data_IF_495045572080
#
_entry.id   IF_495045572080
#
_cell.length_a   1.000
_cell.length_b   1.000
_cell.length_c   1.000
_cell.angle_alpha   90.00
_cell.angle_beta   90.00
_cell.angle_gamma   90.00
#
_symmetry.space_group_name_H-M   'P 1'
#
loop_
_entity.id
_entity.type
_entity.pdbx_description
1 polymer ?
#
# COMPACT_ATOMS: atom_id res chain seq x y z
N UNK A 1 -4.41 13.38 22.61
CA UNK A 1 -4.14 13.14 20.98
C UNK A 1 -5.33 12.48 20.77
N UNK A 2 -6.30 12.81 19.74
CA UNK A 2 -7.12 12.42 19.45
C UNK A 2 -6.75 11.30 17.75
N UNK A 3 -7.82 10.34 18.29
CA UNK A 3 -7.36 8.94 17.40
C UNK A 3 -8.25 8.29 16.63
N UNK A 4 -8.84 8.09 15.77
CA UNK A 4 -9.59 7.11 14.73
C UNK A 4 -9.61 6.01 15.38
N UNK A 5 -10.72 5.00 15.10
CA UNK A 5 -10.86 3.74 15.59
C UNK A 5 -11.43 3.02 14.33
N UNK A 6 -10.45 2.68 13.55
CA UNK A 6 -11.10 1.86 12.72
C UNK A 6 -11.43 0.15 12.32
N UNK A 7 -12.73 -0.35 12.85
CA UNK A 7 -13.18 -1.40 12.89
C UNK A 7 -13.46 -2.51 11.44
N UNK A 8 -12.26 -3.32 11.48
CA UNK A 8 -12.79 -4.09 10.38
C UNK A 8 -13.67 -5.24 10.91
N UNK A 9 -15.19 -5.19 10.15
CA UNK A 9 -15.79 -5.97 10.14
C UNK A 9 -17.16 -5.56 11.23
N UNK A 10 -18.38 -5.49 11.67
CA UNK A 10 -18.71 -5.49 13.48
C UNK A 10 -19.09 -6.28 13.75
N UNK A 11 -19.06 -7.49 12.80
CA UNK A 11 -19.17 -9.35 13.80
C UNK A 11 -17.62 -9.70 14.38
N UNK A 12 -16.58 -8.62 14.61
CA UNK A 12 -15.37 -9.40 15.36
C UNK A 12 -15.36 -8.20 16.53
N UNK A 13 -16.10 -7.94 16.81
CA UNK A 13 -15.87 -6.82 18.29
C UNK A 13 -14.32 -7.35 18.78
N UNK A 14 -13.62 -6.46 18.82
CA UNK A 14 -12.07 -6.29 19.43
C UNK A 14 -11.31 -5.89 18.32
N UNK A 15 -10.97 -5.97 17.19
CA UNK A 15 -9.95 -6.04 16.21
C UNK A 15 -10.45 -4.21 15.43
N UNK A 16 -9.92 -3.52 16.03
CA UNK A 16 -9.64 -2.23 15.72
C UNK A 16 -8.07 -1.60 15.18
N UNK A 17 -7.85 -1.11 14.06
CA UNK A 17 -6.71 -0.06 14.13
C UNK A 17 -7.15 1.31 14.83
N UNK A 18 -6.05 1.56 15.67
CA UNK A 18 -6.02 2.93 16.45
C UNK A 18 -5.13 3.21 15.46
N UNK A 19 -5.61 4.82 14.70
CA UNK A 19 -4.93 5.14 13.78
C UNK A 19 -4.94 6.70 14.20
N UNK A 20 -3.88 7.20 14.49
CA UNK A 20 -3.59 8.60 15.08
C UNK A 20 -3.64 9.71 14.08
N UNK A 21 -4.88 10.76 14.43
CA UNK A 21 -5.21 11.63 13.49
C UNK A 21 -4.26 12.51 12.59
N UNK A 22 -2.99 12.54 13.85
CA UNK A 22 -2.05 13.48 13.37
C UNK A 22 -1.95 13.00 12.18
N UNK A 23 -1.24 11.58 12.24
CA UNK A 23 -1.12 10.51 11.00
C UNK A 23 -1.13 10.62 9.90
N UNK A 24 -2.69 10.50 10.24
CA UNK A 24 -3.77 10.11 8.92
C UNK A 24 -3.63 11.70 8.06
N UNK A 25 -3.64 12.48 8.70
CA UNK A 25 -3.86 14.04 7.98
C UNK A 25 -2.35 14.70 7.91
N UNK A 26 -1.33 14.17 8.57
CA UNK A 26 -0.47 15.26 8.05
C UNK A 26 0.79 14.46 7.70
N UNK A 27 0.86 12.85 7.57
CA UNK A 27 1.94 12.06 6.61
C UNK A 27 1.52 11.02 5.98
N UNK A 28 0.65 10.94 5.77
CA UNK A 28 0.37 9.89 4.66
C UNK A 28 -0.45 9.98 3.26
N UNK A 29 -0.94 10.75 3.39
CA UNK A 29 -1.46 11.40 1.90
C UNK A 29 -2.07 13.16 2.01
N UNK A 30 -1.42 13.61 1.36
CA UNK A 30 -2.62 14.88 1.03
C UNK A 30 -3.58 15.11 0.63
N UNK A 31 -4.38 13.77 0.57
CA UNK A 31 -5.70 13.80 0.88
C UNK A 31 -6.32 14.52 1.72
N UNK A 32 -6.79 15.58 1.09
CA UNK A 32 -7.39 16.54 2.05
C UNK A 32 -8.67 16.17 2.88
N UNK A 33 -8.84 14.21 2.55
CA UNK A 33 -10.20 13.93 2.83
C UNK A 33 -9.92 12.76 3.60
N UNK A 34 -9.56 12.55 4.76
CA UNK A 34 -9.09 11.60 5.93
C UNK A 34 -9.89 10.31 5.76
N UNK A 35 -11.30 10.52 5.24
CA UNK A 35 -12.00 9.46 5.37
C UNK A 35 -11.87 8.59 3.90
N UNK A 36 -11.52 9.44 2.90
CA UNK A 36 -11.06 8.78 1.95
C UNK A 36 -9.57 7.62 2.22
N UNK A 37 -8.66 8.53 3.66
CA UNK A 37 -7.73 7.29 3.34
C UNK A 37 -8.13 6.10 4.04
N UNK A 38 -8.95 5.98 5.32
CA UNK A 38 -9.62 5.16 6.35
C UNK A 38 -10.29 4.36 5.60
N UNK A 39 -10.62 4.48 3.96
CA UNK A 39 -11.17 3.92 3.46
C UNK A 39 -10.45 2.51 2.76
N UNK A 40 -9.65 3.39 2.48
CA UNK A 40 -8.07 3.21 1.72
C UNK A 40 -7.55 1.94 2.47
N UNK A 41 -7.23 2.18 3.72
CA UNK A 41 -6.88 1.36 4.70
C UNK A 41 -7.57 -0.15 4.82
N UNK A 42 -8.91 0.47 5.27
CA UNK A 42 -9.84 -0.98 5.05
C UNK A 42 -9.78 -1.75 3.90
N UNK A 43 -9.59 -1.32 2.58
CA UNK A 43 -9.64 -2.03 1.23
C UNK A 43 -7.76 -2.70 1.32
N UNK A 44 -7.11 -1.79 2.00
CA UNK A 44 -5.83 -2.46 2.21
C UNK A 44 -5.98 -3.48 3.16
N UNK A 45 -6.40 -3.51 4.13
CA UNK A 45 -6.65 -4.70 5.45
C UNK A 45 -7.27 -6.17 4.57
N UNK A 46 -8.34 -5.56 3.66
CA UNK A 46 -9.59 -6.69 3.69
C UNK A 46 -9.43 -7.13 2.21
N UNK A 47 -8.61 -6.35 1.83
CA UNK A 47 -8.51 -6.73 -0.11
C UNK A 47 -9.41 -6.53 -1.15
N UNK A 48 -10.80 -5.86 -0.38
CA UNK A 48 -12.36 -6.03 -1.23
C UNK A 48 -12.67 -4.77 -1.05
N UNK A 49 -13.36 -4.27 -1.41
CA UNK A 49 -14.15 -3.00 -2.39
C UNK A 49 -15.14 -2.74 -1.17
N UNK A 50 -15.13 -1.36 -0.29
CA UNK A 50 -16.41 -1.70 0.67
C UNK A 50 -16.25 -0.28 1.06
N UNK A 51 -17.24 0.13 1.82
CA UNK A 51 -18.40 1.89 2.41
C UNK A 51 -17.31 1.80 4.19
N UNK A 52 -17.41 3.32 3.79
CA UNK A 52 -17.22 3.63 5.70
C UNK A 52 -18.34 3.78 5.90
N UNK A 53 -18.38 3.82 7.18
CA UNK A 53 -20.10 3.68 8.27
C UNK A 53 -19.68 4.12 9.49
N UNK A 54 -19.91 5.49 10.23
CA UNK A 54 -19.77 6.54 10.94
C UNK A 54 -20.84 6.05 12.58
N UNK A 55 -20.32 5.89 13.46
CA UNK A 55 -20.81 5.24 15.06
C UNK A 55 -20.91 5.94 15.82
N UNK A 56 -21.88 6.98 16.34
CA UNK A 56 -21.26 7.76 17.50
C UNK A 56 -21.68 6.95 18.87
N UNK A 57 -20.64 6.66 19.62
CA UNK A 57 -20.67 5.60 20.87
C UNK A 57 -21.72 5.88 21.92
N UNK A 58 -22.24 7.56 22.07
CA UNK A 58 -23.15 8.17 22.38
C UNK A 58 -24.22 7.62 22.50
N UNK A 59 -24.57 7.06 21.32
CA UNK A 59 -26.15 6.87 20.81
C UNK A 59 -26.59 4.99 20.49
N UNK A 60 -26.12 4.75 21.72
CA UNK A 60 -26.19 3.08 21.65
C UNK A 60 -27.74 2.23 21.68
N UNK A 61 -28.38 3.21 21.91
CA UNK A 61 -29.71 2.76 22.08
C UNK A 61 -31.02 2.90 21.69
N UNK A 62 -30.90 2.99 19.89
CA UNK A 62 -32.40 3.16 19.19
C UNK A 62 -32.73 1.96 18.85
N UNK A 63 -33.41 0.81 19.65
CA UNK A 63 -34.01 -0.43 19.24
C UNK A 63 -35.11 -0.09 17.97
N UNK A 64 -35.32 0.93 17.35
CA UNK A 64 -35.62 0.83 16.07
C UNK A 64 -34.70 0.37 14.96
N UNK A 65 -35.42 -0.15 13.92
CA UNK A 65 -34.59 -0.28 12.54
C UNK A 65 -34.09 0.27 11.67
N UNK A 66 -34.28 1.59 12.01
CA UNK A 66 -33.96 2.99 11.16
C UNK A 66 -32.46 2.99 11.51
N UNK A 67 -31.78 1.92 11.38
CA UNK A 67 -30.32 2.25 10.97
C UNK A 67 -30.01 2.86 9.86
N UNK A 68 -30.25 4.36 9.75
CA UNK A 68 -30.12 4.78 8.44
C UNK A 68 -28.66 4.41 7.81
N UNK A 69 -28.12 3.97 7.22
CA UNK A 69 -26.68 3.93 6.98
C UNK A 69 -25.88 4.91 6.59
N UNK A 70 -25.16 5.86 7.77
CA UNK A 70 -24.25 6.64 7.46
C UNK A 70 -23.29 6.23 6.95
N UNK A 71 -23.49 6.30 5.61
CA UNK A 71 -22.05 6.26 4.79
C UNK A 71 -21.35 7.35 5.03
N UNK A 72 -20.16 7.01 5.23
CA UNK A 72 -19.27 8.15 5.26
C UNK A 72 -18.83 8.67 3.61
N UNK A 73 -19.05 10.31 3.38
CA UNK A 73 -18.84 10.39 2.06
C UNK A 73 -16.89 10.51 1.91
N UNK A 74 -15.98 10.24 1.19
CA UNK A 74 -15.17 10.42 1.07
C UNK A 74 -14.46 11.95 1.24
N UNK A 75 -15.27 12.80 0.80
CA UNK A 75 -14.87 13.75 0.85
C UNK A 75 -15.45 14.63 2.06
N UNK A 76 -15.53 13.79 3.16
CA UNK A 76 -16.54 14.35 4.20
C UNK A 76 -14.93 14.54 5.54
N UNK A 77 -15.13 16.09 5.64
CA UNK A 77 -13.93 16.41 6.90
C UNK A 77 -14.73 16.01 8.33
N UNK A 78 -13.21 15.55 8.92
CA UNK A 78 -13.77 14.82 10.59
C UNK A 78 -13.02 15.56 11.48
N UNK A 79 -13.93 16.49 11.96
CA UNK A 79 -14.20 17.24 13.13
C UNK A 79 -12.98 16.94 14.34
N UNK A 80 -12.19 17.53 14.43
CA UNK A 80 -11.18 17.13 15.54
C UNK A 80 -11.24 16.55 16.56
N UNK A 81 -12.66 17.17 17.05
CA UNK A 81 -13.30 17.20 18.37
C UNK A 81 -14.09 15.82 19.03
N UNK A 82 -13.83 14.78 18.87
CA UNK A 82 -14.90 13.99 18.97
C UNK A 82 -13.64 12.52 18.35
N UNK A 83 -13.64 11.80 19.33
CA UNK A 83 -13.58 10.31 19.17
C UNK A 83 -14.64 9.47 18.52
N UNK A 84 -14.07 9.60 17.04
CA UNK A 84 -15.02 8.81 16.45
C UNK A 84 -14.66 7.63 15.91
N UNK A 85 -15.59 7.01 15.88
CA UNK A 85 -15.43 5.12 15.44
C UNK A 85 -16.05 4.73 13.76
N UNK A 86 -15.33 4.60 13.02
CA UNK A 86 -15.28 4.17 11.82
C UNK A 86 -15.20 2.74 11.70
N UNK A 87 -16.39 1.94 10.92
CA UNK A 87 -16.29 1.02 10.33
C UNK A 87 -16.32 0.57 9.11
N UNK A 88 -15.19 -0.38 8.56
CA UNK A 88 -15.05 -0.43 7.11
C UNK A 88 -16.24 -1.97 6.97
N UNK A 89 -16.92 -1.71 6.16
CA UNK A 89 -17.88 -2.95 5.35
C UNK A 89 -17.86 -3.29 3.73
N UNK A 90 -18.07 -4.46 3.65
CA UNK A 90 -17.79 -4.77 2.37
C UNK A 90 -18.79 -4.41 1.24
N UNK A 91 -18.95 -3.79 0.22
CA UNK A 91 -19.69 -3.20 -0.96
C UNK A 91 -20.87 -4.55 -1.32
N UNK A 92 -22.26 -4.33 -1.00
CA UNK A 92 -23.16 -5.21 -1.32
C UNK A 92 -23.56 -6.00 -0.05
N UNK A 93 -22.83 -5.61 1.15
CA UNK A 93 -23.47 -6.50 2.14
C UNK A 93 -22.88 -8.07 2.83
N UNK A 94 -22.82 -8.46 3.56
CA UNK A 94 -22.67 -9.82 3.87
C UNK A 94 -21.98 -10.41 3.54
N UNK A 95 -21.57 -11.77 4.56
CA UNK A 95 -20.29 -12.93 4.76
C UNK A 95 -19.54 -12.47 5.46
N UNK A 96 -18.68 -13.54 5.98
CA UNK A 96 -17.49 -13.46 6.93
C UNK A 96 -16.57 -12.97 6.46
N UNK A 97 -16.06 -11.52 6.51
CA UNK A 97 -14.29 -11.11 5.74
C UNK A 97 -13.04 -11.17 5.83
N UNK A 98 -13.07 -12.38 7.32
CA UNK A 98 -12.14 -12.40 8.17
C UNK A 98 -11.11 -13.29 7.50
N UNK A 99 -11.58 -14.31 5.90
CA UNK A 99 -10.65 -15.17 5.12
C UNK A 99 -9.91 -14.07 4.62
N UNK A 100 -10.66 -12.66 3.84
CA UNK A 100 -9.90 -11.98 3.05
C UNK A 100 -8.94 -10.81 4.17
N UNK A 101 -8.45 -10.98 5.50
CA UNK A 101 -7.79 -10.00 6.05
C UNK A 101 -6.72 -10.19 5.85
N UNK A 102 -5.62 -9.41 5.74
CA UNK A 102 -4.27 -10.15 5.80
C UNK A 102 -4.03 -10.78 7.13
N UNK A 103 -3.63 -11.88 6.97
CA UNK A 103 -3.07 -12.93 8.09
C UNK A 103 -2.09 -11.73 8.52
N UNK A 104 -2.17 -12.08 10.04
CA UNK A 104 -1.07 -11.23 10.92
C UNK A 104 0.34 -12.17 10.96
N UNK A 105 -0.29 -13.89 10.34
CA UNK A 105 0.99 -14.38 10.61
C UNK A 105 1.82 -14.45 9.31
N UNK A 106 1.00 -13.64 8.16
CA UNK A 106 1.79 -13.23 7.25
C UNK A 106 3.30 -12.41 7.69
N UNK A 107 3.10 -11.73 9.05
CA UNK A 107 4.71 -11.07 9.31
C UNK A 107 5.49 -11.87 10.45
N UNK A 108 4.97 -13.16 10.38
CA UNK A 108 6.18 -13.85 11.06
C UNK A 108 7.33 -14.39 10.64
N UNK A 109 7.90 -14.43 11.44
CA UNK A 109 9.37 -14.49 10.84
C UNK A 109 9.81 -15.61 10.11
N UNK A 110 8.84 -16.81 9.76
CA UNK A 110 8.62 -17.68 9.33
C UNK A 110 9.76 -17.78 8.10
N UNK A 111 10.83 -18.46 8.01
CA UNK A 111 11.53 -18.37 6.77
C UNK A 111 11.33 -19.63 6.09
N UNK A 112 10.64 -19.85 4.69
CA UNK A 112 10.95 -21.18 3.60
C UNK A 112 11.88 -20.24 2.33
N UNK A 113 12.37 -21.84 2.43
CA UNK A 113 13.99 -21.62 1.41
C UNK A 113 13.58 -22.12 0.35
N UNK A 114 13.57 -20.90 -0.47
CA UNK A 114 13.28 -21.11 -1.91
C UNK A 114 14.19 -20.96 -2.84
N UNK A 115 14.63 -22.38 -3.40
CA UNK A 115 15.80 -22.84 -4.33
C UNK A 115 16.49 -21.54 -5.56
N UNK A 116 15.95 -20.43 -5.85
CA UNK A 116 16.50 -19.16 -6.26
C UNK A 116 17.71 -18.09 -5.88
N UNK A 117 18.87 -18.34 -6.67
CA UNK A 117 19.76 -17.33 -6.04
C UNK A 117 19.16 -15.66 -6.28
N UNK A 118 19.57 -14.58 -5.33
CA UNK A 118 19.24 -13.42 -5.23
C UNK A 118 19.93 -12.54 -6.50
N UNK A 119 21.10 -13.22 -6.79
CA UNK A 119 21.81 -12.59 -7.99
C UNK A 119 21.04 -12.88 -9.02
N UNK A 120 20.60 -13.65 -9.70
CA UNK A 120 19.85 -13.86 -11.09
C UNK A 120 18.77 -12.78 -11.38
N UNK A 121 18.13 -12.26 -9.65
CA UNK A 121 16.75 -11.67 -9.71
C UNK A 121 17.21 -10.42 -9.61
N UNK A 122 18.26 -10.02 -9.06
CA UNK A 122 18.77 -8.62 -9.48
C UNK A 122 19.35 -8.18 -10.60
N UNK A 123 19.48 -9.27 -11.35
CA UNK A 123 20.49 -8.92 -12.49
C UNK A 123 19.09 -9.06 -13.61
N UNK A 124 18.10 -9.43 -13.23
CA UNK A 124 16.96 -9.66 -14.23
C UNK A 124 15.86 -8.15 -13.78
N UNK A 125 16.01 -7.65 -12.78
CA UNK A 125 15.64 -6.17 -12.25
C UNK A 125 16.60 -4.94 -12.66
N UNK A 126 17.94 -4.95 -13.01
CA UNK A 126 18.68 -4.45 -14.06
C UNK A 126 18.52 -4.12 -15.57
N UNK A 127 18.04 -4.87 -15.74
CA UNK A 127 17.40 -5.17 -17.27
C UNK A 127 15.91 -4.48 -17.26
N UNK A 128 15.21 -4.61 -16.37
CA UNK A 128 13.69 -4.44 -16.34
C UNK A 128 14.24 -2.64 -15.66
N UNK A 129 14.74 -2.11 -14.69
CA UNK A 129 14.71 -0.82 -13.42
C UNK A 129 15.88 -0.07 -14.45
N UNK A 130 16.92 -0.27 -15.04
CA UNK A 130 18.14 0.00 -15.18
C UNK A 130 18.70 0.84 -13.93
N UNK A 131 18.15 1.77 -13.33
CA UNK A 131 18.78 2.22 -12.22
C UNK A 131 17.81 1.96 -10.81
N UNK A 132 17.71 2.89 -9.50
CA UNK A 132 17.22 2.94 -8.68
C UNK A 132 15.99 3.54 -9.05
N UNK A 133 14.28 3.09 -9.17
CA UNK A 133 13.58 3.21 -9.62
C UNK A 133 12.99 4.79 -9.00
N UNK A 134 13.24 5.23 -7.61
CA UNK A 134 13.04 6.11 -6.68
C UNK A 134 14.08 7.03 -6.79
N UNK A 135 15.27 6.80 -7.20
CA UNK A 135 16.14 7.81 -6.64
C UNK A 135 17.59 8.43 -8.20
N UNK A 136 17.06 7.56 -8.75
CA UNK A 136 17.74 7.30 -10.02
C UNK A 136 19.52 7.17 -10.06
N UNK A 137 19.78 6.51 -8.99
CA UNK A 137 20.74 5.99 -8.42
C UNK A 137 21.50 5.24 -9.37
N UNK A 138 22.93 5.21 -9.94
CA UNK A 138 23.52 3.83 -10.63
C UNK A 138 22.63 2.21 -10.61
N UNK A 139 23.34 1.90 -11.39
CA UNK A 139 22.51 0.41 -10.74
C UNK A 139 23.75 -0.49 -10.04
N UNK A 140 24.99 0.79 -9.88
CA UNK A 140 26.65 -0.88 -9.72
C UNK A 140 25.95 -0.14 -7.70
N UNK A 141 25.11 0.28 -7.17
CA UNK A 141 25.22 1.14 -5.89
C UNK A 141 23.73 0.58 -5.47
N UNK A 142 22.59 -0.07 -6.45
CA UNK A 142 21.43 -0.85 -5.91
C UNK A 142 21.22 -2.01 -5.83
N UNK A 143 20.59 -2.44 -4.90
CA UNK A 143 19.81 -3.28 -4.47
C UNK A 143 18.59 -4.18 -5.09
N UNK A 144 18.42 -5.48 -5.40
CA UNK A 144 17.52 -6.02 -5.67
C UNK A 144 16.00 -6.01 -3.93
N UNK A 145 14.84 -5.32 -4.39
CA UNK A 145 13.95 -5.58 -2.77
C UNK A 145 12.87 -6.39 -3.45
N UNK A 146 12.61 -7.03 -2.42
CA UNK A 146 11.07 -7.85 -2.78
C UNK A 146 9.89 -7.22 -2.37
N UNK A 147 8.60 -6.69 -3.05
CA UNK A 147 7.62 -6.94 -2.36
C UNK A 147 7.01 -8.08 -1.45
N UNK A 148 6.85 -8.79 -1.41
CA UNK A 148 6.80 -10.15 -0.97
C UNK A 148 8.00 -10.34 -0.35
N UNK A 149 8.31 -10.51 0.99
CA UNK A 149 9.97 -10.78 1.63
C UNK A 149 10.24 -12.19 0.49
N UNK A 150 11.59 -12.28 0.21
CA UNK A 150 12.23 -13.58 -0.51
C UNK A 150 12.06 -15.12 0.42
N UNK A 151 12.57 -14.40 1.88
CA UNK A 151 11.81 -15.60 2.67
C UNK A 151 10.63 -16.01 2.76
N UNK A 152 9.74 -15.29 2.51
CA UNK A 152 8.32 -16.31 2.26
C UNK A 152 8.40 -17.61 1.41
N UNK A 153 9.09 -17.09 0.62
CA UNK A 153 9.16 -18.21 -0.73
C UNK A 153 8.03 -18.46 -1.14
N UNK A 154 8.05 -19.75 -2.38
CA UNK A 154 6.76 -19.63 -3.57
C UNK A 154 5.04 -19.82 -3.25
N UNK A 155 5.58 -20.84 -1.99
CA UNK A 155 3.96 -21.06 -1.28
C UNK A 155 2.95 -19.81 -0.75
N UNK A 156 4.13 -19.35 0.27
CA UNK A 156 3.52 -17.83 0.62
C UNK A 156 2.73 -17.13 -0.50
N UNK A 157 3.29 -16.73 -1.88
CA UNK A 157 3.24 -16.00 -3.04
C UNK A 157 1.84 -16.79 -3.68
N UNK A 158 1.98 -18.08 -3.51
CA UNK A 158 0.69 -18.85 -3.81
C UNK A 158 -0.69 -18.62 -3.38
N UNK A 159 -0.63 -18.19 -2.02
CA UNK A 159 -1.56 -18.15 -0.97
C UNK A 159 -2.15 -16.06 -0.86
N UNK A 160 -1.19 -15.68 -0.92
CA UNK A 160 -1.63 -14.25 -1.55
C UNK A 160 -2.51 -14.04 -2.56
N UNK A 161 -2.12 -15.05 -3.73
CA UNK A 161 -2.46 -14.83 -4.84
C UNK A 161 -4.05 -15.72 -4.72
N UNK A 162 -4.06 -16.71 -3.63
CA UNK A 162 -5.24 -17.24 -4.04
C UNK A 162 -6.58 -16.26 -3.34
N UNK A 163 -6.20 -15.49 -2.19
CA UNK A 163 -7.14 -15.48 -0.82
C UNK A 163 -7.22 -13.79 -1.47
N UNK A 164 -6.22 -12.60 -2.36
CA UNK A 164 -6.76 -11.51 -2.65
C UNK A 164 -7.05 -11.49 -4.10
N UNK A 165 -7.54 -11.96 -4.86
CA UNK A 165 -8.22 -11.95 -6.31
C UNK A 165 -9.53 -12.21 -5.96
N UNK A 166 -10.17 -10.82 -6.83
CA UNK A 166 -10.80 -10.73 -8.00
C UNK A 166 -9.37 -10.17 -8.75
N UNK A 167 -8.71 -10.35 -9.62
CA UNK A 167 -8.11 -9.53 -10.36
C UNK A 167 -8.24 -8.37 -11.17
N UNK A 168 -8.26 -6.84 -11.14
CA UNK A 168 -8.80 -6.16 -12.07
C UNK A 168 -8.38 -6.92 -13.48
N UNK A 169 -9.73 -7.10 -14.33
CA UNK A 169 -10.01 -7.34 -15.76
C UNK A 169 -9.06 -7.00 -17.04
N UNK A 170 -7.36 -6.64 -16.65
CA UNK A 170 -6.35 -6.22 -17.30
C UNK A 170 -5.00 -7.41 -16.87
N UNK A 171 -4.80 -7.46 -15.36
CA UNK A 171 -3.74 -8.20 -14.67
C UNK A 171 -3.53 -9.65 -14.73
N UNK A 172 -3.20 -10.72 -15.42
CA UNK A 172 -3.17 -11.68 -15.41
C UNK A 172 -1.91 -12.13 -14.75
N UNK A 173 -2.05 -12.72 -13.32
CA UNK A 173 -0.94 -12.86 -12.01
C UNK A 173 -1.00 -14.69 -12.36
N UNK A 174 -1.56 -15.19 -13.57
CA UNK A 174 -2.07 -16.79 -13.44
C UNK A 174 -0.18 -17.28 -13.43
N UNK A 175 0.79 -16.18 -13.80
CA UNK A 175 2.27 -16.88 -14.94
C UNK A 175 2.74 -16.60 -13.21
N UNK A 176 2.11 -16.01 -12.36
CA UNK A 176 3.15 -15.30 -11.15
C UNK A 176 3.31 -16.62 -10.04
N UNK A 177 4.57 -17.48 -10.69
CA UNK A 177 4.67 -18.97 -9.33
C UNK A 177 5.83 -18.43 -9.00
N UNK A 178 6.88 -17.26 -8.76
CA UNK A 178 7.87 -17.57 -8.31
C UNK A 178 8.17 -16.48 -7.25
N UNK A 179 8.59 -16.17 -6.12
CA UNK A 179 9.12 -14.92 -4.77
C UNK A 179 10.33 -14.17 -5.71
N UNK A 180 11.09 -14.80 -6.56
CA UNK A 180 11.87 -14.17 -7.83
C UNK A 180 11.44 -13.63 -8.78
N UNK A 181 9.82 -13.61 -9.26
CA UNK A 181 9.72 -13.40 -10.43
C UNK A 181 10.30 -11.58 -10.02
N UNK A 182 10.37 -10.92 -10.93
CA UNK A 182 10.75 -9.67 -11.15
C UNK A 182 9.47 -8.67 -11.06
N UNK A 183 8.16 -9.33 -11.17
CA UNK A 183 6.80 -8.59 -11.04
C UNK A 183 6.98 -7.76 -9.46
N UNK A 184 7.71 -9.05 -8.57
CA UNK A 184 7.33 -8.88 -7.24
C UNK A 184 8.70 -8.61 -6.54
N UNK A 185 9.37 -7.50 -7.16
CA UNK A 185 10.49 -6.59 -6.86
C UNK A 185 10.56 -5.00 -7.41
N UNK A 186 11.97 -4.69 -7.25
CA UNK A 186 12.18 -3.24 -7.94
C UNK A 186 13.86 -2.93 -7.91
N UNK A 187 14.54 -2.60 -8.33
CA UNK A 187 15.77 -1.87 -8.25
C UNK A 187 15.63 -0.42 -7.00
N UNK A 188 16.34 -0.93 -6.02
CA UNK A 188 16.00 0.51 -5.15
C UNK A 188 17.31 0.87 -4.82
N UNK A 189 18.29 2.06 -4.20
CA UNK A 189 18.92 2.38 -3.86
C UNK A 189 19.51 2.31 -2.23
N UNK A 190 21.05 1.74 -1.84
CA UNK A 190 21.23 0.96 -0.27
C UNK A 190 20.75 2.28 0.52
N UNK A 191 20.24 3.64 0.33
CA UNK A 191 19.71 4.12 1.24
C UNK A 191 18.19 4.01 1.37
N UNK A 192 17.53 3.44 0.32
CA UNK A 192 16.28 3.21 0.13
C UNK A 192 16.00 2.19 0.70
N UNK A 193 16.12 1.18 0.34
CA UNK A 193 16.58 -0.30 1.01
C UNK A 193 16.21 -0.44 2.75
N UNK A 194 17.29 -0.57 3.13
CA UNK A 194 16.55 -0.30 4.47
C UNK A 194 15.33 0.16 5.61
N UNK A 195 15.34 1.48 4.54
CA UNK A 195 14.08 1.89 4.68
C UNK A 195 12.69 1.16 4.62
N UNK A 196 12.60 0.57 3.12
CA UNK A 196 11.43 -0.31 2.74
C UNK A 196 11.21 -1.93 3.83
N UNK A 197 12.66 -2.15 4.12
CA UNK A 197 12.44 -3.59 4.82
C UNK A 197 11.98 -3.29 6.53
N UNK A 198 12.80 -2.12 6.83
CA UNK A 198 12.40 -1.60 8.19
C UNK A 198 10.67 -1.41 8.50
N UNK A 199 9.93 -1.71 6.94
CA UNK A 199 8.46 -0.07 7.17
C UNK A 199 8.61 0.98 7.68
N UNK A 200 9.36 1.75 7.52
CA UNK A 200 9.68 3.30 7.27
C UNK A 200 8.93 3.83 6.24
N UNK A 201 9.20 3.19 5.00
CA UNK A 201 8.71 3.69 3.96
C UNK A 201 7.49 2.59 3.39
N UNK A 202 6.56 3.03 2.34
CA UNK A 202 6.04 1.95 1.46
C UNK A 202 5.76 2.29 0.39
N UNK A 203 5.39 2.00 -0.82
CA UNK A 203 5.41 1.50 -1.99
C UNK A 203 3.65 1.83 -2.19
N UNK A 204 3.11 3.16 -2.88
CA UNK A 204 1.83 3.02 -3.43
C UNK A 204 0.98 3.48 -4.19
N UNK A 205 0.90 1.94 -4.96
CA UNK A 205 0.03 2.55 -6.43
C UNK A 205 -1.46 3.10 -6.50
N UNK A 206 -1.14 3.84 -7.51
CA UNK A 206 -2.58 4.56 -8.17
C UNK A 206 -2.62 4.38 -9.17
N UNK A 207 -3.94 4.25 -9.69
CA UNK A 207 -5.27 4.44 -9.65
C UNK A 207 -5.01 3.17 -8.90
N UNK A 208 -6.10 3.25 -7.43
CA UNK A 208 -6.35 1.65 -7.13
C UNK A 208 -8.07 1.72 -6.87
N UNK A 209 -8.79 0.88 -6.01
CA UNK A 209 -10.29 0.97 -6.14
C UNK A 209 -10.74 2.53 -4.85
N UNK A 210 -10.00 2.95 -4.68
CA UNK A 210 -9.95 3.58 -3.20
C UNK A 210 -9.72 5.77 -4.16
N UNK A 211 -7.65 5.36 -4.86
CA UNK A 211 -7.26 6.58 -4.55
C UNK A 211 -7.13 6.38 -5.98
N UNK A 212 -7.44 8.16 -6.72
CA UNK A 212 -6.85 7.89 -7.97
C UNK A 212 -5.15 8.53 -7.83
N UNK A 213 -4.89 8.81 -8.91
CA UNK A 213 -3.24 9.01 -9.16
C UNK A 213 -3.38 10.68 -8.78
N UNK A 214 -4.09 11.18 -8.88
CA UNK A 214 -4.42 13.02 -8.41
C UNK A 214 -4.53 13.15 -6.80
N UNK A 215 -4.99 12.15 -5.74
CA UNK A 215 -5.08 11.82 -4.49
C UNK A 215 -3.68 12.07 -3.80
N UNK A 216 -2.41 11.56 -4.76
CA UNK A 216 -1.42 11.76 -4.33
C UNK A 216 -0.33 13.03 -4.98
N UNK A 217 0.11 13.88 -4.47
CA UNK A 217 0.78 15.13 -5.40
C UNK A 217 1.95 14.65 -5.81
N UNK A 218 2.62 15.35 -6.38
CA UNK A 218 3.84 15.61 -7.07
C UNK A 218 5.23 15.72 -6.27
N UNK A 219 5.71 14.76 -5.77
CA UNK A 219 7.29 15.24 -5.42
C UNK A 219 7.83 16.72 -5.30
N UNK A 220 8.15 17.40 -4.67
CA UNK A 220 8.61 18.69 -4.90
C UNK A 220 10.44 19.06 -5.50
N UNK A 221 10.37 17.76 -5.65
CA UNK A 221 11.99 17.66 -5.93
C UNK A 221 11.95 16.66 -7.08
N UNK A 222 11.77 16.87 -8.16
CA UNK A 222 12.20 16.47 -9.26
C UNK A 222 13.13 16.19 -9.93
N UNK A 223 14.26 16.08 -9.14
CA UNK A 223 15.92 16.95 -9.11
C UNK A 223 16.45 15.67 -9.74
N UNK A 224 16.12 14.72 -10.24
CA UNK A 224 16.77 13.11 -10.78
C UNK A 224 16.49 12.93 -12.43
N UNK A 225 15.54 12.53 -12.72
CA UNK A 225 14.46 12.44 -13.70
C UNK A 225 14.92 12.71 -15.20
N UNK A 226 15.99 13.40 -15.59
CA UNK A 226 16.21 13.99 -16.36
C UNK A 226 17.56 13.21 -17.58
N UNK A 227 17.81 11.68 -17.39
CA UNK A 227 18.37 10.85 -17.90
C UNK A 227 17.72 10.17 -18.87
N UNK A 228 17.35 10.43 -20.15
CA UNK A 228 16.67 9.90 -21.31
C UNK A 228 16.67 8.26 -21.05
N UNK A 229 16.76 7.68 -20.46
CA UNK A 229 16.77 5.89 -20.31
C UNK A 229 15.72 5.80 -20.10
N UNK A 230 15.23 6.40 -18.71
CA UNK A 230 14.18 6.16 -17.99
C UNK A 230 12.92 7.09 -18.39
N UNK A 231 11.99 6.25 -17.78
CA UNK A 231 10.36 7.27 -18.09
C UNK A 231 9.66 7.20 -16.51
N UNK A 232 9.04 7.86 -15.99
CA UNK A 232 8.03 8.30 -14.60
C UNK A 232 6.86 7.31 -15.18
N UNK A 233 6.30 6.56 -14.66
CA UNK A 233 5.33 5.58 -14.43
C UNK A 233 3.84 6.77 -14.32
N UNK A 234 3.10 6.96 -15.13
CA UNK A 234 2.30 7.80 -15.11
C UNK A 234 0.92 7.10 -15.25
N UNK A 235 0.88 5.61 -15.53
CA UNK A 235 -0.29 4.93 -15.42
C UNK A 235 -0.01 3.16 -15.47
N UNK A 236 0.06 2.30 -14.03
CA UNK A 236 -0.19 3.22 -12.90
C UNK A 236 1.12 3.53 -12.51
N UNK A 237 0.72 4.80 -11.38
CA UNK A 237 1.34 5.55 -10.90
C UNK A 237 1.94 4.57 -9.48
N UNK A 238 3.39 4.73 -9.59
CA UNK A 238 3.98 3.98 -7.89
C UNK A 238 4.64 4.96 -7.38
N UNK A 239 4.13 5.72 -6.27
CA UNK A 239 4.86 6.64 -5.29
C UNK A 239 5.49 6.40 -4.08
N UNK A 240 6.47 6.60 -3.50
CA UNK A 240 6.85 6.55 -2.60
C UNK A 240 6.67 6.70 -1.60
N UNK A 241 6.21 6.62 -0.13
CA UNK A 241 5.43 7.08 1.12
C UNK A 241 6.16 7.01 1.98
N UNK A 242 6.31 8.02 3.12
CA UNK A 242 7.05 8.34 3.94
C UNK A 242 6.02 7.39 5.51
N UNK A 243 6.58 6.31 5.95
CA UNK A 243 5.25 6.00 7.23
C UNK A 243 6.07 6.19 8.21
N UNK A 244 7.09 6.26 8.65
CA UNK A 244 8.15 6.65 9.96
C UNK A 244 9.20 7.45 10.08
N UNK A 245 9.99 7.48 10.53
CA UNK A 245 11.42 7.93 10.78
C UNK A 245 11.36 10.05 10.70
N UNK A 246 13.04 10.08 11.16
CA UNK A 246 12.98 11.20 11.24
C UNK A 246 13.68 12.20 10.31
N UNK A 247 14.30 13.64 10.41
CA UNK A 247 14.44 14.65 9.07
C UNK A 247 15.71 14.13 8.55
N UNK A 248 16.77 13.79 9.69
CA UNK A 248 17.90 13.30 8.67
C UNK A 248 17.67 11.87 7.82
N UNK A 249 17.06 10.93 7.96
CA UNK A 249 16.36 9.72 7.39
C UNK A 249 15.41 10.49 6.08
N UNK A 250 14.45 11.13 6.09
CA UNK A 250 13.65 12.12 5.59
C UNK A 250 14.58 13.22 4.53
N UNK A 251 15.54 13.35 4.61
CA UNK A 251 16.58 13.98 3.69
C UNK A 251 17.25 13.20 2.25
N UNK A 252 17.28 11.92 2.93
CA UNK A 252 17.65 10.68 1.87
C UNK A 252 16.84 10.66 0.49
N UNK A 253 15.68 10.65 1.22
CA UNK A 253 14.23 10.51 -0.25
C UNK A 253 13.37 11.35 -0.28
N UNK A 254 12.75 11.92 -0.90
CA UNK A 254 11.72 13.16 -1.02
C UNK A 254 10.55 12.16 -0.82
N UNK A 255 9.57 12.56 -0.01
CA UNK A 255 8.45 12.44 0.27
C UNK A 255 7.34 12.33 -1.39
N UNK A 256 6.89 11.57 -1.70
CA UNK A 256 5.27 10.98 -3.12
C UNK A 256 7.06 11.02 -3.85
N UNK A 257 8.17 10.54 -3.59
CA UNK A 257 9.20 10.24 -4.95
C UNK A 257 8.41 9.24 -6.05
N UNK A 258 8.08 9.82 -7.39
CA UNK A 258 7.23 8.74 -7.70
C UNK A 258 8.55 7.32 -9.04
N UNK A 259 8.07 6.40 -9.02
CA UNK A 259 8.84 5.18 -9.91
C UNK A 259 9.09 5.43 -11.23
N UNK A 260 10.84 5.74 -11.56
CA UNK A 260 11.24 5.70 -13.00
C UNK A 260 11.40 4.25 -13.37
N UNK A 261 11.32 4.02 -14.61
CA UNK A 261 11.81 2.81 -15.25
C UNK A 261 11.94 2.52 -16.46
N UNK A 262 13.04 1.43 -17.37
CA UNK A 262 13.83 2.19 -18.12
C UNK A 262 12.30 1.76 -19.30
N UNK A 263 12.84 2.75 -20.13
CA UNK A 263 12.18 2.70 -21.66
C UNK A 263 12.16 1.47 -22.23
N UNK A 264 10.42 1.62 -22.23
CA UNK A 264 10.44 0.26 -23.43
C UNK A 264 10.17 -1.00 -22.25
N UNK A 265 10.50 -0.95 -20.87
CA UNK A 265 10.54 -2.60 -20.40
C UNK A 265 8.92 -2.25 -19.37
N UNK A 266 8.07 -1.20 -19.76
CA UNK A 266 6.94 -0.96 -18.65
C UNK A 266 6.20 -1.84 -19.01
N UNK A 267 5.49 -2.04 -20.40
CA UNK A 267 4.52 -2.44 -20.95
C UNK A 267 4.09 -3.98 -21.23
N UNK A 268 5.09 -4.92 -20.21
CA UNK A 268 4.34 -6.11 -20.27
C UNK A 268 4.90 -6.62 -18.98
N UNK A 269 5.17 -6.35 -17.91
CA UNK A 269 6.68 -6.58 -16.71
C UNK A 269 6.02 -5.92 -15.07
N UNK A 270 4.85 -5.69 -14.88
CA UNK A 270 4.86 -5.26 -13.63
C UNK A 270 3.11 -5.91 -13.36
#
# INVERSE_FOLDING_TARGET
MVNYRLYIDKSLPGLYLDVPVAVAVSRLLPVNTPCKYLRYLGYSIIGLNGVLTRRDPALEDDSDGSNEKNNVDDDEDIEQSASLNFYFTREGGGGDISYHAVDPAAFSTASATSAGSRESFREDLIGRDYACVFTNQHQGICEGTHIIPFSKGDVWLAQILETRLPVDEGETLSNLKSINDIRNGMLVSRAVHPLLEKKQMAVLRTPNPVLETTDVPEATNLNSHRYGNVLLSTNPRYTLQWLSGDEHERASVSNNADAAFRRGTWCSKM
#
